data_IF_541512412291
#
_entry.id   IF_541512412291
#
_cell.length_a   1.000
_cell.length_b   1.000
_cell.length_c   1.000
_cell.angle_alpha   90.00
_cell.angle_beta   90.00
_cell.angle_gamma   90.00
#
_symmetry.space_group_name_H-M   'P 1'
#
loop_
_entity.id
_entity.type
_entity.pdbx_description
1 polymer ?
#
# COMPACT_ATOMS: atom_id res chain seq x y z
N UNK A 1 -15.20 2.12 -8.03
CA UNK A 1 -14.33 1.85 -7.08
C UNK A 1 -13.11 1.41 -7.51
N UNK A 2 -11.87 1.59 -6.95
CA UNK A 2 -10.21 1.34 -7.61
C UNK A 2 -10.02 0.45 -6.27
N UNK A 3 -9.61 -0.95 -6.76
CA UNK A 3 -9.08 -1.47 -5.77
C UNK A 3 -7.69 -1.76 -5.78
N UNK A 4 -7.06 -1.85 -4.94
CA UNK A 4 -5.58 -2.33 -5.09
C UNK A 4 -5.14 -3.19 -4.12
N UNK A 5 -4.70 -3.82 -4.82
CA UNK A 5 -4.40 -5.24 -4.25
C UNK A 5 -2.66 -5.54 -3.42
N UNK A 6 -2.70 -5.51 -2.47
CA UNK A 6 -1.22 -5.48 -1.99
C UNK A 6 -0.84 -7.31 -1.68
N UNK A 7 0.31 -7.14 -2.72
CA UNK A 7 0.76 -8.85 -2.31
C UNK A 7 2.51 -8.40 -2.25
N UNK A 8 2.16 -8.82 -0.84
CA UNK A 8 3.62 -8.95 -0.02
C UNK A 8 3.85 -10.93 -0.23
N UNK A 9 3.05 -11.60 -0.48
CA UNK A 9 3.92 -12.84 -0.35
C UNK A 9 3.17 -13.89 0.55
N UNK A 10 2.66 -13.62 1.49
CA UNK A 10 2.35 -14.31 2.91
C UNK A 10 1.11 -13.77 3.30
N UNK A 11 -0.02 -15.13 3.43
CA UNK A 11 -0.91 -14.93 4.70
C UNK A 11 -0.33 -15.30 5.30
N UNK A 12 -0.23 -15.08 6.60
CA UNK A 12 0.73 -15.35 7.77
C UNK A 12 1.73 -15.82 7.54
N UNK A 13 1.76 -17.36 7.54
CA UNK A 13 3.38 -17.94 7.60
C UNK A 13 3.04 -18.33 6.27
N UNK A 14 2.01 -18.95 5.31
CA UNK A 14 2.11 -19.32 4.50
C UNK A 14 2.38 -18.40 2.93
N UNK A 15 2.67 -18.92 2.26
CA UNK A 15 3.07 -18.21 1.08
C UNK A 15 1.73 -18.61 0.27
N UNK A 16 1.48 -17.08 -0.52
CA UNK A 16 0.23 -17.37 -1.03
C UNK A 16 0.45 -17.39 -2.93
N UNK A 17 -0.68 -18.13 -3.58
CA UNK A 17 -0.50 -18.58 -5.13
C UNK A 17 0.21 -17.46 -5.57
N UNK A 18 -0.75 -16.18 -5.64
CA UNK A 18 -0.03 -14.93 -6.04
C UNK A 18 0.77 -14.15 -6.40
N UNK A 19 1.98 -14.75 -5.31
CA UNK A 19 3.60 -14.44 -5.03
C UNK A 19 3.93 -15.66 -6.10
N UNK A 20 3.59 -16.70 -6.68
CA UNK A 20 4.52 -18.00 -6.99
C UNK A 20 4.29 -18.22 -8.60
N UNK A 21 3.31 -16.69 -9.03
CA UNK A 21 3.20 -16.90 -10.54
C UNK A 21 4.21 -15.76 -10.96
N UNK A 22 4.02 -15.76 -11.98
CA UNK A 22 4.76 -14.36 -12.74
C UNK A 22 4.26 -13.28 -13.00
N UNK A 23 4.77 -11.54 -13.13
CA UNK A 23 4.10 -10.74 -13.92
C UNK A 23 3.27 -10.57 -14.99
N UNK A 24 3.51 -11.85 -16.01
CA UNK A 24 2.55 -11.92 -17.02
C UNK A 24 1.27 -13.05 -16.63
N UNK A 25 1.78 -14.12 -15.98
CA UNK A 25 0.41 -14.90 -15.93
C UNK A 25 -0.18 -13.62 -14.62
N UNK A 26 -0.18 -12.71 -13.63
CA UNK A 26 -0.82 -12.24 -12.95
C UNK A 26 -1.87 -10.94 -13.67
N UNK A 27 -1.06 -10.62 -14.40
CA UNK A 27 -1.73 -9.81 -15.86
C UNK A 27 -2.63 -10.25 -16.52
N UNK A 28 -2.60 -11.23 -17.04
CA UNK A 28 -3.63 -12.18 -17.51
C UNK A 28 -4.23 -12.37 -16.83
N UNK A 29 -4.50 -12.82 -15.96
CA UNK A 29 -5.22 -13.52 -14.96
C UNK A 29 -6.38 -12.39 -14.47
N UNK A 30 -6.08 -11.68 -14.47
CA UNK A 30 -6.34 -9.89 -13.78
C UNK A 30 -7.51 -9.60 -14.90
N UNK A 31 -6.39 -9.62 -16.39
CA UNK A 31 -7.30 -8.87 -17.60
C UNK A 31 -8.34 -10.35 -18.03
N UNK A 32 -8.28 -11.45 -17.82
CA UNK A 32 -9.20 -12.14 -18.09
C UNK A 32 -10.40 -11.75 -16.99
N UNK A 33 -10.08 -11.92 -15.86
CA UNK A 33 -11.39 -11.09 -15.03
C UNK A 33 -11.96 -9.85 -14.96
N UNK A 34 -11.31 -8.87 -16.16
CA UNK A 34 -11.85 -7.25 -16.33
C UNK A 34 -11.62 -6.58 -16.04
N UNK A 35 -10.05 -6.58 -15.89
CA UNK A 35 -9.34 -5.62 -14.98
C UNK A 35 -8.37 -5.16 -15.67
N UNK A 36 -8.00 -4.20 -15.91
CA UNK A 36 -6.53 -3.89 -15.82
C UNK A 36 -5.59 -3.37 -15.18
N UNK A 37 -4.57 -4.15 -14.83
CA UNK A 37 -3.92 -3.88 -13.55
C UNK A 37 -2.35 -3.13 -14.04
N UNK A 38 -2.30 -2.15 -13.40
CA UNK A 38 -0.89 -1.73 -13.09
C UNK A 38 0.27 -1.85 -12.28
N UNK A 39 1.18 -2.34 -11.76
CA UNK A 39 1.83 -2.76 -10.99
C UNK A 39 2.96 -1.68 -10.59
N UNK A 40 2.59 -1.79 -9.01
CA UNK A 40 3.56 -0.69 -8.36
C UNK A 40 4.78 -1.84 -7.74
N UNK A 41 5.79 -1.97 -7.74
CA UNK A 41 6.55 -2.89 -7.32
C UNK A 41 8.23 -2.70 -6.86
N UNK A 42 8.43 -2.71 -5.58
CA UNK A 42 9.81 -2.52 -5.13
C UNK A 42 9.82 -2.42 -3.59
N UNK A 43 11.12 -2.03 -3.18
CA UNK A 43 11.25 -1.55 -1.85
C UNK A 43 11.88 -0.19 -1.17
N UNK A 44 12.19 0.66 -2.13
CA UNK A 44 12.94 1.45 -1.62
C UNK A 44 11.45 2.59 -1.62
N UNK A 45 11.15 3.25 -0.69
CA UNK A 45 10.05 4.37 -0.24
C UNK A 45 10.27 5.55 -0.95
N UNK A 46 11.34 5.73 -1.61
CA UNK A 46 10.84 7.01 -2.70
C UNK A 46 10.33 6.83 -3.84
N UNK A 47 11.00 5.63 -4.47
CA UNK A 47 10.68 5.31 -5.86
C UNK A 47 8.96 4.52 -5.54
N UNK A 48 8.57 3.83 -4.51
CA UNK A 48 7.15 3.24 -4.42
C UNK A 48 6.47 4.62 -4.21
N UNK A 49 6.94 5.53 -3.82
CA UNK A 49 5.64 6.73 -3.56
C UNK A 49 5.74 7.45 -5.10
N UNK A 50 6.65 7.31 -6.07
CA UNK A 50 6.54 8.37 -6.65
C UNK A 50 6.26 7.36 -7.67
N UNK A 51 6.04 5.93 -7.71
CA UNK A 51 5.68 4.94 -8.71
C UNK A 51 3.67 5.02 -8.83
N UNK A 52 3.58 5.15 -7.34
CA UNK A 52 2.42 5.26 -6.44
C UNK A 52 1.32 6.33 -7.18
N UNK A 53 1.97 7.49 -7.35
CA UNK A 53 1.79 8.71 -7.61
C UNK A 53 0.88 8.53 -9.12
N UNK A 54 1.85 7.95 -9.54
CA UNK A 54 1.78 8.31 -11.67
C UNK A 54 0.71 6.92 -11.71
N UNK A 55 0.72 5.77 -10.96
CA UNK A 55 0.03 5.02 -11.22
C UNK A 55 -1.51 5.50 -10.86
N UNK A 56 -1.84 5.86 -9.58
CA UNK A 56 -3.09 7.06 -9.23
C UNK A 56 -3.39 8.06 -10.26
N UNK A 57 -2.74 8.75 -10.87
CA UNK A 57 -3.19 9.69 -12.14
C UNK A 57 -3.80 9.07 -12.57
N UNK A 58 -2.61 8.05 -13.57
CA UNK A 58 -3.02 7.12 -14.67
C UNK A 58 -4.54 6.53 -14.53
N UNK A 59 -5.03 6.11 -12.97
CA UNK A 59 -6.23 5.10 -12.47
C UNK A 59 -7.51 6.28 -12.56
N UNK A 60 -7.30 7.32 -12.15
CA UNK A 60 -8.30 8.53 -11.77
C UNK A 60 -8.16 9.26 -13.44
N UNK A 61 -7.38 8.72 -14.58
CA UNK A 61 -7.90 9.28 -15.97
C UNK A 61 -8.32 8.44 -16.51
N UNK A 62 -8.20 7.05 -16.27
CA UNK A 62 -8.79 5.69 -17.30
C UNK A 62 -10.48 5.66 -16.46
N UNK A 63 -10.47 5.95 -14.97
CA UNK A 63 -12.12 6.01 -14.25
C UNK A 63 -12.77 7.39 -15.03
N UNK A 64 -12.42 8.32 -15.35
CA UNK A 64 -13.16 9.75 -16.19
C UNK A 64 -13.15 9.25 -17.25
N UNK A 65 -12.46 8.62 -18.32
CA UNK A 65 -12.71 8.03 -19.61
C UNK A 65 -13.40 7.31 -19.58
N UNK A 66 -13.45 6.51 -18.88
CA UNK A 66 -14.77 5.50 -18.84
C UNK A 66 -16.04 6.06 -18.77
N UNK A 67 -16.23 6.44 -17.97
CA UNK A 67 -17.48 7.42 -17.15
C UNK A 67 -17.91 8.45 -18.14
N UNK A 68 -16.85 9.43 -19.10
CA UNK A 68 -17.24 10.16 -19.82
C UNK A 68 -17.79 9.25 -20.96
N UNK A 69 -16.87 8.44 -21.42
CA UNK A 69 -17.55 7.47 -22.82
C UNK A 69 -19.15 6.78 -22.70
N UNK A 70 -19.32 6.36 -21.54
CA UNK A 70 -20.36 5.75 -21.16
C UNK A 70 -21.61 6.98 -20.95
N UNK A 71 -20.98 8.56 -20.78
CA UNK A 71 -22.03 9.06 -20.52
C UNK A 71 -22.49 10.23 -22.17
N UNK A 72 -21.44 9.92 -22.76
CA UNK A 72 -21.70 10.19 -24.26
C UNK A 72 -22.02 9.67 -25.26
N UNK A 73 -22.00 8.38 -25.66
CA UNK A 73 -21.85 7.13 -26.32
C UNK A 73 -22.92 6.43 -26.20
N UNK A 74 -23.45 6.61 -24.97
CA UNK A 74 -24.23 5.43 -24.35
C UNK A 74 -24.32 3.90 -24.14
N UNK A 75 -22.65 3.36 -24.80
CA UNK A 75 -22.41 2.21 -24.98
C UNK A 75 -22.18 1.58 -23.45
N UNK A 76 -22.84 0.29 -23.47
CA UNK A 76 -23.40 -0.40 -22.32
C UNK A 76 -22.45 -2.15 -22.70
N UNK A 77 -20.96 -1.35 -23.20
CA UNK A 77 -20.26 -2.69 -23.27
C UNK A 77 -19.30 -2.80 -22.38
N UNK A 78 -18.76 -3.59 -21.50
CA UNK A 78 -18.24 -3.57 -19.78
C UNK A 78 -16.85 -3.10 -20.35
N UNK A 79 -16.38 -2.29 -19.78
CA UNK A 79 -14.69 -2.15 -19.92
C UNK A 79 -14.11 -2.33 -19.17
N UNK A 80 -12.49 -2.77 -19.07
CA UNK A 80 -11.38 -2.89 -18.32
C UNK A 80 -11.31 -2.14 -16.97
N UNK A 81 -11.80 -2.14 -15.96
CA UNK A 81 -11.56 -1.13 -15.24
C UNK A 81 -10.15 -1.17 -14.29
N UNK A 82 -9.77 0.20 -14.21
CA UNK A 82 -8.37 0.16 -13.52
C UNK A 82 -8.37 -0.29 -12.02
N UNK A 83 -7.23 -1.43 -12.02
CA UNK A 83 -6.86 -1.93 -10.77
C UNK A 83 -5.48 -1.68 -11.09
N UNK A 84 -4.55 -1.57 -9.24
CA UNK A 84 -3.00 -1.44 -8.94
C UNK A 84 -3.00 -2.81 -8.15
N UNK A 85 -1.91 -3.82 -8.52
CA UNK A 85 -1.19 -4.39 -7.79
C UNK A 85 -0.28 -3.70 -7.63
N UNK A 86 0.22 -3.63 -5.86
CA UNK A 86 1.02 -3.28 -4.69
C UNK A 86 1.98 -4.30 -4.27
N UNK A 87 2.77 -4.07 -5.10
CA UNK A 87 3.98 -5.54 -4.63
C UNK A 87 5.16 -4.89 -3.81
N UNK A 88 4.72 -5.37 -2.44
CA UNK A 88 6.23 -4.90 -1.52
C UNK A 88 6.62 -5.93 -0.84
N UNK A 89 7.63 -6.00 0.38
CA UNK A 89 8.10 -7.02 1.11
C UNK A 89 7.14 -6.99 2.16
N UNK A 90 6.58 -7.80 2.92
CA UNK A 90 5.95 -8.24 4.13
C UNK A 90 6.75 -7.36 5.25
N UNK A 91 5.80 -7.02 5.77
CA UNK A 91 5.88 -6.20 6.51
C UNK A 91 7.38 -4.19 6.25
N UNK A 92 7.41 -4.14 4.86
CA UNK A 92 7.79 -3.13 4.40
C UNK A 92 8.06 -2.03 4.94
N UNK A 93 8.67 -1.36 5.36
CA UNK A 93 9.40 0.12 6.27
C UNK A 93 9.44 -0.44 7.73
N UNK A 94 9.03 -1.97 8.18
CA UNK A 94 9.42 -2.45 9.41
C UNK A 94 10.57 -2.42 9.38
N UNK A 95 11.31 -3.49 11.10
CA UNK A 95 12.51 -3.97 11.21
C UNK A 95 12.91 -4.88 10.50
N UNK A 96 13.99 -4.89 9.60
CA UNK A 96 14.53 -5.91 9.09
C UNK A 96 14.35 -6.97 9.65
N UNK A 97 15.26 -7.42 10.50
CA UNK A 97 15.90 -8.18 11.54
C UNK A 97 15.35 -7.71 13.31
N UNK A 98 15.60 -9.32 13.60
CA UNK A 98 14.97 -9.09 14.83
C UNK A 98 15.68 -10.30 15.73
N UNK A 99 16.71 -9.89 17.25
CA UNK A 99 17.30 -10.65 17.21
C UNK A 99 18.01 -11.68 16.65
N UNK A 100 18.93 -11.22 15.72
CA UNK A 100 19.36 -11.99 14.15
C UNK A 100 18.90 -12.61 13.32
N UNK A 101 17.07 -12.50 13.45
CA UNK A 101 16.45 -13.28 12.06
C UNK A 101 15.72 -12.27 11.35
N UNK A 102 15.40 -12.71 10.57
CA UNK A 102 14.97 -11.62 9.34
C UNK A 102 13.38 -11.84 9.46
N UNK A 103 12.68 -10.44 10.03
CA UNK A 103 11.66 -9.69 10.05
C UNK A 103 11.03 -9.39 8.47
N UNK A 104 11.16 -8.28 7.95
CA UNK A 104 10.81 -7.83 6.40
C UNK A 104 10.74 -8.97 5.48
N UNK A 105 10.24 -9.18 4.54
CA UNK A 105 10.11 -9.80 3.92
C UNK A 105 9.76 -11.43 3.83
N UNK A 106 9.03 -11.62 5.30
CA UNK A 106 9.54 -12.79 5.82
C UNK A 106 7.81 -13.25 6.79
N UNK A 107 7.23 -14.40 7.31
CA UNK A 107 6.28 -14.49 7.59
C UNK A 107 6.31 -13.81 9.17
N UNK A 108 7.60 -13.62 9.86
CA UNK A 108 7.65 -13.14 10.81
C UNK A 108 7.08 -11.67 11.26
N UNK A 109 7.35 -11.00 9.89
CA UNK A 109 6.42 -9.51 9.97
C UNK A 109 4.86 -9.61 10.52
N UNK A 110 4.10 -10.91 10.45
CA UNK A 110 2.73 -10.81 10.37
C UNK A 110 2.08 -10.42 11.36
N UNK A 111 2.52 -10.47 12.78
CA UNK A 111 1.93 -9.96 13.68
C UNK A 111 2.88 -8.54 14.61
N UNK A 112 2.88 -8.55 15.78
CA UNK A 112 4.03 -7.84 16.34
C UNK A 112 5.35 -8.07 15.98
N UNK A 113 6.20 -7.42 15.04
CA UNK A 113 7.33 -7.83 15.15
C UNK A 113 8.71 -7.40 15.78
N UNK A 114 8.81 -6.79 16.66
CA UNK A 114 9.24 -6.69 18.00
C UNK A 114 8.66 -6.69 19.63
N UNK A 115 8.72 -7.86 19.97
CA UNK A 115 8.39 -8.47 21.39
C UNK A 115 9.00 -7.59 22.42
N UNK A 116 8.34 -6.89 23.35
CA UNK A 116 8.52 -5.66 24.50
C UNK A 116 9.11 -6.75 25.84
N UNK A 117 9.56 -7.79 25.32
CA UNK A 117 10.71 -8.71 26.60
C UNK A 117 11.32 -8.66 26.84
N UNK A 118 12.83 -7.68 26.53
CA UNK A 118 13.60 -7.27 26.30
C UNK A 118 13.94 -5.53 26.28
N UNK A 119 14.93 -5.22 27.13
CA UNK A 119 15.20 -3.88 27.11
C UNK A 119 15.85 -3.28 25.80
N UNK A 120 16.09 -4.22 25.25
CA UNK A 120 17.26 -3.99 23.11
C UNK A 120 15.74 -3.43 22.64
N UNK A 121 15.02 -4.33 22.96
CA UNK A 121 13.85 -4.28 21.84
C UNK A 121 13.27 -3.01 21.77
N UNK A 122 13.01 -2.49 23.21
CA UNK A 122 12.41 -0.82 23.02
C UNK A 122 13.16 -0.04 22.04
N UNK A 123 14.64 -0.09 22.64
CA UNK A 123 15.62 0.69 21.50
C UNK A 123 15.27 0.30 20.20
N UNK A 124 15.13 -0.50 19.47
CA UNK A 124 14.89 -0.82 18.10
C UNK A 124 13.29 -0.13 17.60
N UNK A 125 12.85 -0.52 18.98
CA UNK A 125 10.99 -0.15 18.23
C UNK A 125 11.28 1.24 18.66
N UNK A 126 11.49 2.03 19.31
CA UNK A 126 11.86 3.77 19.35
C UNK A 126 12.94 3.79 18.10
N UNK A 127 13.79 3.39 17.40
CA UNK A 127 14.64 3.63 16.06
C UNK A 127 13.90 3.62 15.04
N UNK A 128 12.79 2.63 15.08
CA UNK A 128 11.83 2.36 13.99
C UNK A 128 11.09 3.32 13.51
N UNK A 129 10.39 3.37 15.01
CA UNK A 129 8.59 4.36 14.99
C UNK A 129 9.39 6.24 15.02
N UNK A 130 10.46 6.10 14.78
CA UNK A 130 11.50 7.65 14.56
C UNK A 130 11.47 7.39 13.08
N UNK A 131 12.27 6.71 12.39
CA UNK A 131 12.46 6.73 10.68
C UNK A 131 11.28 7.04 10.27
N UNK A 132 10.05 6.94 10.78
CA UNK A 132 8.69 7.88 10.09
C UNK A 132 8.67 9.24 10.12
N UNK A 133 9.78 10.13 10.95
CA UNK A 133 9.78 11.32 11.37
C UNK A 133 8.69 11.78 11.73
N UNK A 134 8.14 11.39 12.88
CA UNK A 134 6.85 11.78 13.73
C UNK A 134 6.94 13.37 13.76
N UNK A 135 7.82 13.91 13.98
CA UNK A 135 8.47 15.32 14.33
C UNK A 135 7.71 16.06 12.76
N UNK A 136 7.48 15.49 12.16
CA UNK A 136 7.20 16.29 10.32
C UNK A 136 5.41 16.41 10.94
N UNK A 137 4.70 15.59 11.43
CA UNK A 137 3.98 15.69 11.66
C UNK A 137 2.99 16.00 12.94
N UNK A 138 3.57 16.13 13.84
CA UNK A 138 3.32 16.56 15.51
C UNK A 138 4.31 17.51 15.90
N UNK A 139 4.23 18.38 17.22
CA UNK A 139 4.39 19.23 17.66
C UNK A 139 4.82 18.72 19.16
N UNK A 140 5.95 18.86 19.80
CA UNK A 140 6.43 18.20 21.22
C UNK A 140 5.37 17.81 21.87
N UNK A 141 3.87 18.49 22.00
CA UNK A 141 3.09 17.98 22.91
C UNK A 141 1.79 16.88 22.08
N UNK A 142 2.26 16.09 20.95
CA UNK A 142 1.87 15.28 20.26
C UNK A 142 0.41 16.17 19.48
N UNK A 143 0.13 17.40 19.03
CA UNK A 143 -0.66 18.23 18.30
C UNK A 143 -0.08 18.05 17.04
N UNK A 144 -1.25 17.64 16.11
CA UNK A 144 -1.22 17.87 14.46
C UNK A 144 -0.71 19.02 14.47
N UNK A 145 0.19 19.42 12.86
CA UNK A 145 0.79 20.82 12.88
C UNK A 145 -0.41 21.32 11.98
N UNK A 146 -0.41 22.89 12.18
CA UNK A 146 -1.85 23.52 11.46
C UNK A 146 -2.05 23.05 10.42
N UNK A 147 -1.36 22.73 9.37
CA UNK A 147 -1.46 22.74 7.87
C UNK A 147 -2.22 21.05 7.58
N UNK A 148 -2.32 20.12 8.63
CA UNK A 148 -2.59 18.69 8.79
C UNK A 148 -4.53 18.87 8.77
N UNK A 149 -4.69 19.96 9.99
CA UNK A 149 -6.23 19.68 10.27
C UNK A 149 -7.22 19.69 9.36
N UNK A 150 -7.03 20.73 7.99
CA UNK A 150 -7.69 21.16 6.99
C UNK A 150 -7.93 19.38 6.07
N UNK A 151 -7.13 18.51 5.70
CA UNK A 151 -7.37 17.44 5.24
C UNK A 151 -8.00 16.78 6.27
N UNK A 152 -8.16 16.45 8.02
CA UNK A 152 -8.86 16.05 8.47
C UNK A 152 -10.16 16.59 8.85
N UNK A 153 -10.72 17.52 8.70
CA UNK A 153 -12.37 17.92 8.47
C UNK A 153 -13.09 17.56 7.84
N UNK A 154 -12.60 17.33 6.81
CA UNK A 154 -13.71 16.53 5.45
C UNK A 154 -13.99 14.86 5.86
N UNK A 155 -13.09 14.06 6.68
CA UNK A 155 -13.49 12.92 7.08
C UNK A 155 -14.26 12.63 7.65
N UNK A 156 -14.75 13.67 9.44
CA UNK A 156 -16.13 13.95 9.92
C UNK A 156 -16.92 14.56 9.48
N UNK A 157 -16.75 15.11 8.09
CA UNK A 157 -18.81 15.25 7.59
C UNK A 157 -19.07 13.93 7.41
N UNK A 158 -18.37 12.99 7.48
CA UNK A 158 -19.25 11.64 7.07
C UNK A 158 -19.84 11.06 7.97
N UNK A 159 -19.66 11.20 9.23
CA UNK A 159 -20.40 10.65 10.71
C UNK A 159 -21.23 10.95 11.08
N UNK A 160 -22.58 12.08 10.35
CA UNK A 160 -23.58 12.71 10.65
C UNK A 160 -24.41 11.92 9.67
#
# INVERSE_FOLDING_TARGET
MLPILHLNGFKIANPTLFSRISHEELEMFFRGCGWEPRFVEGDDPAEMHAKMAETMDWAIEEIHAIQQHARTTHDTTRPYWPMIVFRAPKGWTGPKEVDGRQVEGSFRAHQVPIAMDKPEHLVQLEEWLRSYHPEELFDDNGTLIPELPVSYTHLRAHET
#
